data_IF_194900410146
#
_entry.id   IF_194900410146
#
_cell.length_a   1.000
_cell.length_b   1.000
_cell.length_c   1.000
_cell.angle_alpha   90.00
_cell.angle_beta   90.00
_cell.angle_gamma   90.00
#
_symmetry.space_group_name_H-M   'P 1'
#
loop_
_entity.id
_entity.type
_entity.pdbx_description
1 polymer ?
#
# COMPACT_ATOMS: atom_id res chain seq x y z
N UNK A 1 -3.00 -8.94 2.35
CA UNK A 1 -3.37 -10.24 1.21
C UNK A 1 -4.93 -9.57 0.80
N UNK A 2 -5.14 -8.70 -0.75
CA UNK A 2 -5.84 -8.22 -1.38
C UNK A 2 -7.08 -8.91 -1.95
N UNK A 3 -7.89 -8.48 -2.64
CA UNK A 3 -9.33 -9.10 -3.34
C UNK A 3 -9.67 -7.80 -4.33
N UNK A 4 -9.34 -8.03 -5.89
CA UNK A 4 -9.86 -6.88 -6.44
C UNK A 4 -10.43 -7.65 -8.07
N UNK A 5 -11.18 -6.19 -8.51
CA UNK A 5 -11.70 -6.86 -9.45
C UNK A 5 -11.09 -7.07 -10.65
N UNK A 6 -11.53 -7.39 -11.89
CA UNK A 6 -10.73 -7.43 -13.53
C UNK A 6 -9.87 -5.98 -13.51
N UNK A 7 -11.03 -4.79 -13.45
CA UNK A 7 -10.19 -3.49 -13.80
C UNK A 7 -9.07 -2.81 -13.05
N UNK A 8 -9.28 -3.51 -12.01
CA UNK A 8 -7.99 -3.16 -10.97
C UNK A 8 -7.00 -3.77 -11.43
N UNK A 9 -6.67 -5.27 -11.25
CA UNK A 9 -5.86 -5.91 -12.17
C UNK A 9 -5.34 -5.48 -13.75
N UNK A 10 -6.09 -5.20 -14.50
CA UNK A 10 -5.70 -4.29 -15.39
C UNK A 10 -4.64 -2.84 -15.23
N UNK A 11 -5.10 -1.82 -14.44
CA UNK A 11 -4.47 -1.24 -13.66
C UNK A 11 -2.93 -1.36 -12.91
N UNK A 12 -3.20 -2.37 -12.56
CA UNK A 12 -1.73 -2.57 -11.62
C UNK A 12 -0.60 -3.21 -12.71
N UNK A 13 -1.55 -4.43 -14.17
CA UNK A 13 -0.61 -4.44 -14.76
C UNK A 13 0.13 -3.63 -15.35
N UNK A 14 0.11 -2.71 -15.92
CA UNK A 14 0.10 -1.49 -16.41
C UNK A 14 1.34 -0.53 -15.65
N UNK A 15 0.54 -0.05 -14.02
CA UNK A 15 1.60 0.34 -13.27
C UNK A 15 1.56 -0.03 -11.94
N UNK A 16 2.47 -0.57 -10.79
CA UNK A 16 2.64 -1.12 -9.99
C UNK A 16 3.55 -0.62 -9.22
N UNK A 17 3.31 0.06 -8.13
CA UNK A 17 4.41 0.71 -7.57
C UNK A 17 5.89 -0.18 -6.96
N UNK A 18 6.65 0.08 -6.94
CA UNK A 18 8.24 -1.13 -6.20
C UNK A 18 8.36 -0.95 -5.11
N UNK A 19 8.14 0.60 -4.31
CA UNK A 19 9.30 0.77 -3.16
C UNK A 19 7.94 0.41 -2.09
N UNK A 20 6.71 0.72 -1.55
CA UNK A 20 5.54 0.60 -1.07
C UNK A 20 4.07 -0.25 -1.58
N UNK A 21 4.26 -1.12 -1.92
CA UNK A 21 2.99 -1.44 -3.27
C UNK A 21 1.78 -2.01 -2.58
N UNK A 22 1.58 -1.83 -1.06
CA UNK A 22 0.46 -1.80 -0.38
C UNK A 22 -0.36 -0.65 -0.40
N UNK A 23 0.73 1.10 0.94
CA UNK A 23 -0.05 1.82 0.75
C UNK A 23 -0.18 2.69 -0.49
N UNK A 24 0.81 2.68 -1.59
CA UNK A 24 0.70 3.51 -2.85
C UNK A 24 -0.20 3.41 -3.53
N UNK A 25 -0.74 1.46 -3.86
CA UNK A 25 -1.65 1.17 -4.68
C UNK A 25 -2.97 1.55 -3.71
N UNK A 26 -3.36 1.18 -2.29
CA UNK A 26 -4.53 1.83 -1.57
C UNK A 26 -4.85 3.53 -2.37
N UNK A 27 -3.68 4.17 -2.04
CA UNK A 27 -3.88 6.10 -2.79
C UNK A 27 -4.31 6.02 -4.16
N UNK A 28 -3.73 5.65 -5.18
CA UNK A 28 -3.71 5.19 -6.52
C UNK A 28 -5.11 5.12 -6.59
N UNK A 29 -5.77 3.91 -6.05
CA UNK A 29 -6.99 3.47 -6.19
C UNK A 29 -7.97 4.60 -5.78
N UNK A 30 -8.12 5.11 -4.33
CA UNK A 30 -8.90 5.86 -4.11
C UNK A 30 -8.70 7.32 -5.30
N UNK A 31 -7.82 7.64 -5.47
CA UNK A 31 -7.32 8.89 -6.58
C UNK A 31 -7.77 8.86 -8.08
N UNK A 32 -8.10 7.50 -8.38
CA UNK A 32 -8.69 6.75 -9.49
C UNK A 32 -10.25 6.54 -9.32
N UNK A 33 -10.68 7.05 -7.91
CA UNK A 33 -12.43 7.03 -8.32
C UNK A 33 -12.86 5.61 -7.42
N UNK A 34 -11.99 4.46 -7.21
CA UNK A 34 -12.68 3.48 -6.87
C UNK A 34 -12.61 2.83 -4.96
N UNK A 35 -13.24 2.26 -5.11
CA UNK A 35 -14.00 1.89 -3.93
C UNK A 35 -12.90 0.68 -3.10
N UNK A 36 -12.71 1.12 -1.77
CA UNK A 36 -11.50 0.57 -1.61
C UNK A 36 -12.28 0.50 -0.07
N UNK A 37 -12.47 -1.23 0.65
CA UNK A 37 -12.99 -1.48 2.03
C UNK A 37 -11.96 -2.31 2.90
N UNK A 38 -11.74 -2.09 4.30
CA UNK A 38 -10.96 -3.43 5.10
C UNK A 38 -11.99 -3.65 5.42
N UNK A 39 -11.74 -5.79 5.50
CA UNK A 39 -12.38 -6.64 6.14
C UNK A 39 -11.11 -7.15 7.23
N UNK A 40 -12.09 -6.93 8.43
CA UNK A 40 -11.68 -7.91 9.62
C UNK A 40 -10.96 -9.58 9.28
N UNK A 41 -10.27 -9.93 9.28
CA UNK A 41 -9.62 -11.02 9.76
C UNK A 41 -8.98 -11.24 11.15
N UNK A 42 -9.64 -12.95 11.31
CA UNK A 42 -8.74 -13.57 12.52
C UNK A 42 -7.36 -13.95 12.41
N UNK A 43 -5.98 -12.89 13.01
CA UNK A 43 -5.04 -13.69 12.53
C UNK A 43 -4.26 -14.47 13.52
N UNK A 44 -3.80 -15.73 13.00
CA UNK A 44 -3.40 -16.88 13.68
C UNK A 44 -2.09 -16.23 14.24
N UNK A 45 -1.13 -16.78 15.60
CA UNK A 45 -0.30 -16.54 16.01
C UNK A 45 0.92 -16.81 15.20
N UNK A 46 1.94 -16.42 15.29
CA UNK A 46 3.23 -16.64 14.35
C UNK A 46 3.73 -17.29 15.19
N UNK A 47 3.85 -18.75 14.38
CA UNK A 47 4.91 -20.12 15.37
C UNK A 47 6.17 -20.10 15.26
N UNK A 48 6.73 -19.48 14.61
CA UNK A 48 8.10 -19.43 14.21
C UNK A 48 8.45 -18.37 13.31
N UNK A 49 10.36 -18.13 13.46
CA UNK A 49 11.00 -16.59 12.90
C UNK A 49 11.21 -15.61 13.66
N UNK A 50 11.51 -14.36 13.40
CA UNK A 50 11.69 -12.73 13.99
C UNK A 50 11.03 -12.27 13.08
N UNK A 51 10.81 -11.06 13.23
CA UNK A 51 10.11 -9.35 12.88
C UNK A 51 11.17 -8.96 12.25
N UNK A 52 11.11 -8.38 11.37
CA UNK A 52 12.13 -8.48 10.02
C UNK A 52 11.82 -6.82 10.55
N UNK A 53 10.90 -6.02 11.20
CA UNK A 53 10.43 -5.04 11.67
C UNK A 53 10.75 -4.85 13.45
N UNK A 54 12.11 -4.34 13.53
CA UNK A 54 12.07 -4.04 15.33
C UNK A 54 11.40 -2.51 15.43
N UNK A 55 11.10 -1.52 16.51
CA UNK A 55 10.47 -0.82 16.86
C UNK A 55 11.09 0.59 16.04
N UNK A 56 12.39 0.77 15.68
CA UNK A 56 13.08 1.87 15.81
C UNK A 56 12.84 1.71 13.79
N UNK A 57 12.99 0.63 13.12
CA UNK A 57 12.45 0.59 11.63
C UNK A 57 11.05 0.75 11.57
N UNK A 58 10.00 0.49 12.91
CA UNK A 58 8.77 0.58 12.23
C UNK A 58 8.58 2.49 11.89
N UNK A 59 9.26 2.97 13.37
CA UNK A 59 9.16 4.44 13.20
C UNK A 59 9.39 5.29 11.82
N UNK A 60 10.88 4.94 11.35
CA UNK A 60 11.18 5.46 10.30
C UNK A 60 10.35 4.89 8.79
N UNK A 61 9.61 3.99 9.07
CA UNK A 61 9.07 3.41 7.46
C UNK A 61 7.65 4.28 7.83
N UNK A 62 7.20 4.80 8.65
CA UNK A 62 6.04 5.12 8.83
C UNK A 62 6.10 6.68 8.49
N UNK A 63 7.05 7.10 8.69
CA UNK A 63 7.81 8.56 8.53
C UNK A 63 7.77 8.30 7.15
N UNK A 64 8.69 7.62 6.37
CA UNK A 64 9.20 7.55 5.33
C UNK A 64 8.01 7.43 3.97
N UNK A 65 7.41 6.44 5.00
CA UNK A 65 6.22 6.07 3.45
C UNK A 65 5.00 7.46 3.42
N UNK A 66 4.89 7.94 4.85
CA UNK A 66 4.17 9.05 4.57
C UNK A 66 4.15 9.99 3.93
N UNK A 67 6.04 10.45 3.69
CA UNK A 67 6.68 11.60 2.96
C UNK A 67 6.27 11.30 1.74
N UNK A 68 6.55 9.85 1.49
CA UNK A 68 6.41 9.75 -0.06
C UNK A 68 5.13 10.03 -0.58
N UNK A 69 4.12 9.27 0.05
CA UNK A 69 3.07 9.52 -0.30
C UNK A 69 2.60 11.44 -0.52
N UNK A 70 2.65 12.71 0.34
CA UNK A 70 2.32 13.08 0.10
C UNK A 70 3.04 14.32 -0.95
N UNK A 71 4.75 13.59 -1.07
CA UNK A 71 5.00 14.21 -2.35
C UNK A 71 4.78 13.63 -3.81
N UNK A 72 4.72 12.36 -3.50
CA UNK A 72 3.72 12.09 -4.72
C UNK A 72 2.45 12.51 -5.44
N UNK A 73 1.63 13.07 -4.15
CA UNK A 73 0.12 13.55 -4.33
C UNK A 73 0.63 15.00 -4.98
N UNK A 74 1.56 15.72 -4.19
CA UNK A 74 1.88 17.36 -5.03
C UNK A 74 2.32 17.33 -6.08
N UNK A 75 3.72 16.08 -6.36
CA UNK A 75 3.77 15.90 -7.93
C UNK A 75 2.85 15.32 -9.27
N UNK A 76 1.56 15.16 -8.80
CA UNK A 76 0.83 14.39 -9.32
C UNK A 76 1.16 13.25 -10.18
N UNK A 77 1.87 12.41 -9.28
CA UNK A 77 2.40 11.22 -9.40
C UNK A 77 1.44 10.09 -9.83
N UNK A 78 0.50 9.97 -8.84
CA UNK A 78 -0.75 9.17 -8.98
C UNK A 78 -2.11 9.19 -10.10
N UNK A 79 -1.76 10.38 -11.18
CA UNK A 79 -2.42 10.86 -11.84
C UNK A 79 -1.60 10.24 -13.48
N UNK A 80 -1.94 8.84 -13.35
CA UNK A 80 -1.44 8.63 -14.90
C UNK A 80 -2.79 7.45 -15.67
#
# INVERSE_FOLDING_TARGET
MRVVNKSVIELFAEHYPSDYPEPETIVSLLEAGFKVEEMPVLMNEREHGTSSITLTKSVYYMIKVSIAILVAKISGGYKK
#
